data_IF_329413219380
#
_entry.id   IF_329413219380
#
_cell.length_a   1.000
_cell.length_b   1.000
_cell.length_c   1.000
_cell.angle_alpha   90.00
_cell.angle_beta   90.00
_cell.angle_gamma   90.00
#
_symmetry.space_group_name_H-M   'P 1'
#
loop_
_entity.id
_entity.type
_entity.pdbx_description
1 polymer ?
#
# COMPACT_ATOMS: atom_id res chain seq x y z
N UNK A 1 -44.23 -16.35 -3.90
CA UNK A 1 -45.36 -16.45 -2.37
C UNK A 1 -45.31 -15.26 -1.92
N UNK A 2 -46.18 -14.38 -1.71
CA UNK A 2 -46.11 -12.88 -1.43
C UNK A 2 -46.73 -13.12 0.24
N UNK A 3 -45.79 -12.34 1.06
CA UNK A 3 -46.21 -12.78 2.43
C UNK A 3 -46.94 -11.63 2.68
N UNK A 4 -48.26 -11.55 3.01
CA UNK A 4 -49.06 -10.76 4.13
C UNK A 4 -47.96 -9.89 4.70
N UNK A 5 -48.07 -8.26 4.33
CA UNK A 5 -48.00 -7.02 5.11
C UNK A 5 -48.75 -7.07 6.38
N UNK A 6 -48.35 -7.57 7.49
CA UNK A 6 -49.32 -7.11 8.62
C UNK A 6 -49.61 -5.74 9.27
N UNK A 7 -50.80 -5.67 9.82
CA UNK A 7 -51.11 -4.28 10.50
C UNK A 7 -49.96 -3.42 11.52
N UNK A 8 -48.55 -4.41 12.09
CA UNK A 8 -47.73 -3.80 12.34
C UNK A 8 -46.91 -3.17 11.97
N UNK A 9 -46.57 -4.15 9.96
CA UNK A 9 -45.67 -3.24 9.52
C UNK A 9 -46.12 -2.24 8.99
N UNK A 10 -47.70 -1.87 8.88
CA UNK A 10 -48.17 -0.46 8.56
C UNK A 10 -48.07 0.64 9.41
N UNK A 11 -48.28 0.22 10.70
CA UNK A 11 -48.30 1.45 12.25
C UNK A 11 -46.62 1.71 11.60
N UNK A 12 -45.77 0.82 12.02
CA UNK A 12 -44.37 1.41 12.07
C UNK A 12 -44.04 2.09 10.82
N UNK A 13 -44.56 1.42 9.98
CA UNK A 13 -44.65 2.40 8.51
C UNK A 13 -45.15 4.20 8.36
N UNK A 14 -46.11 4.22 9.06
CA UNK A 14 -47.05 5.67 9.53
C UNK A 14 -46.26 6.31 10.59
N UNK A 15 -45.49 5.57 11.47
CA UNK A 15 -45.09 6.44 12.80
C UNK A 15 -43.85 6.97 12.27
N UNK A 16 -42.81 6.23 11.66
CA UNK A 16 -41.79 6.70 10.90
C UNK A 16 -42.20 7.95 9.68
N UNK A 17 -43.04 8.44 9.54
CA UNK A 17 -43.97 8.94 8.68
C UNK A 17 -43.95 10.72 9.88
N UNK A 18 -44.34 10.18 10.62
CA UNK A 18 -44.57 11.36 11.79
C UNK A 18 -43.45 11.79 12.69
N UNK A 19 -42.38 11.20 12.63
CA UNK A 19 -41.34 11.68 12.48
C UNK A 19 -40.36 12.41 11.69
N UNK A 20 -40.97 12.78 10.36
CA UNK A 20 -40.20 13.18 9.73
C UNK A 20 -39.03 12.58 8.88
N UNK A 21 -39.20 11.66 8.72
CA UNK A 21 -37.83 10.51 8.31
C UNK A 21 -38.68 9.85 7.23
N UNK A 22 -38.30 10.15 5.85
CA UNK A 22 -38.78 10.02 4.51
C UNK A 22 -38.21 8.54 4.50
N UNK A 23 -38.78 7.50 3.81
CA UNK A 23 -38.52 6.40 3.08
C UNK A 23 -37.15 6.28 2.68
N UNK A 24 -37.27 7.30 1.98
CA UNK A 24 -35.78 8.18 1.65
C UNK A 24 -34.39 7.70 2.77
N UNK A 25 -34.65 8.39 3.76
CA UNK A 25 -33.84 9.08 4.69
C UNK A 25 -33.48 7.23 5.29
N UNK A 26 -34.79 6.48 5.68
CA UNK A 26 -34.72 5.42 6.03
C UNK A 26 -33.88 4.20 5.20
N UNK A 27 -34.40 3.93 4.41
CA UNK A 27 -33.28 3.44 3.39
C UNK A 27 -31.90 3.74 3.17
N UNK A 28 -31.15 5.20 3.43
CA UNK A 28 -29.94 5.97 3.25
C UNK A 28 -29.44 5.57 4.64
N UNK A 29 -30.25 5.29 5.86
CA UNK A 29 -29.96 5.00 7.23
C UNK A 29 -29.28 3.32 7.20
N UNK A 30 -30.26 2.85 6.49
CA UNK A 30 -30.11 1.24 5.96
C UNK A 30 -29.00 0.76 5.23
N UNK A 31 -28.62 1.56 4.71
CA UNK A 31 -27.75 1.47 3.38
C UNK A 31 -26.29 1.73 4.06
N UNK A 32 -26.35 2.97 5.35
CA UNK A 32 -25.14 3.71 5.79
C UNK A 32 -24.89 2.61 6.97
N UNK A 33 -25.97 1.93 7.24
CA UNK A 33 -25.77 0.80 8.72
C UNK A 33 -24.86 -0.38 8.12
N UNK A 34 -24.63 -0.55 6.76
CA UNK A 34 -24.32 -1.47 5.73
C UNK A 34 -22.95 -1.21 5.63
N UNK A 35 -21.99 0.43 5.64
CA UNK A 35 -21.13 0.63 5.48
C UNK A 35 -20.46 -0.05 6.45
N UNK A 36 -18.86 -0.62 6.44
CA UNK A 36 -17.91 -1.15 7.56
C UNK A 36 -17.87 0.26 8.32
N UNK A 37 -17.46 0.10 9.47
CA UNK A 37 -17.13 1.82 10.36
C UNK A 37 -16.24 1.83 9.68
N UNK A 38 -15.83 3.37 9.79
CA UNK A 38 -14.83 4.74 9.42
C UNK A 38 -13.43 3.61 9.93
N UNK A 39 -12.71 3.41 8.84
CA UNK A 39 -11.53 2.63 9.42
C UNK A 39 -10.30 3.74 10.03
N UNK A 40 -9.29 3.39 10.84
CA UNK A 40 -8.03 4.35 11.66
C UNK A 40 -7.31 5.30 10.39
N UNK A 41 -7.34 4.42 9.99
CA UNK A 41 -6.13 4.37 8.83
C UNK A 41 -6.85 5.47 7.77
N UNK A 42 -5.98 6.12 7.37
CA UNK A 42 -5.94 6.77 5.85
C UNK A 42 -5.63 7.30 4.87
N UNK A 43 -4.40 6.51 4.92
CA UNK A 43 -3.43 6.43 4.07
C UNK A 43 -2.53 5.23 4.28
N UNK A 44 -1.62 4.71 3.17
CA UNK A 44 -0.97 3.59 3.63
C UNK A 44 0.46 3.72 2.82
N UNK A 45 1.31 3.68 3.54
CA UNK A 45 3.10 3.35 3.00
C UNK A 45 3.39 1.93 3.11
N UNK A 46 3.66 1.67 1.68
CA UNK A 46 4.07 -0.24 1.81
C UNK A 46 5.75 0.55 1.46
N UNK A 47 6.31 0.30 2.55
CA UNK A 47 7.92 -0.51 2.17
C UNK A 47 7.67 -1.42 1.75
N UNK A 48 8.67 -1.36 0.24
CA UNK A 48 8.05 -2.86 -0.54
C UNK A 48 10.15 -3.04 -0.56
N UNK A 49 9.92 -4.49 0.06
CA UNK A 49 11.39 -5.36 0.37
C UNK A 49 11.75 -6.29 -1.47
N UNK A 50 12.21 -5.69 -2.18
CA UNK A 50 11.97 -6.47 -3.81
C UNK A 50 13.29 -7.40 -3.50
N UNK A 51 12.54 -8.83 -3.80
CA UNK A 51 13.25 -9.82 -3.96
C UNK A 51 13.29 -10.34 -3.32
N UNK A 52 12.35 -10.06 -2.04
CA UNK A 52 11.69 -11.35 -0.73
C UNK A 52 12.66 -11.59 0.06
N UNK A 53 12.54 -11.17 1.70
CA UNK A 53 14.04 -10.90 2.43
C UNK A 53 13.57 -12.54 3.17
N UNK A 54 14.73 -12.26 3.43
CA UNK A 54 15.03 -14.14 4.27
C UNK A 54 14.05 -13.76 5.81
N UNK A 55 12.77 -14.19 5.87
CA UNK A 55 11.88 -14.64 7.24
C UNK A 55 13.10 -14.54 8.27
N UNK A 56 14.04 -15.89 8.19
CA UNK A 56 14.87 -16.63 9.24
C UNK A 56 15.99 -15.84 9.31
N UNK A 57 16.34 -14.85 8.78
CA UNK A 57 17.74 -13.79 8.96
C UNK A 57 17.50 -12.48 9.05
N UNK A 58 15.74 -12.29 9.38
CA UNK A 58 15.16 -11.10 9.73
C UNK A 58 14.15 -11.24 10.92
N UNK A 59 13.17 -11.35 10.23
CA UNK A 59 11.62 -11.31 11.46
C UNK A 59 11.54 -12.48 12.31
N UNK A 60 11.86 -13.41 11.87
CA UNK A 60 11.43 -15.14 12.66
C UNK A 60 12.86 -15.75 12.43
N UNK A 61 13.51 -15.24 13.35
CA UNK A 61 15.06 -15.79 13.58
C UNK A 61 15.28 -17.09 14.01
N UNK A 62 15.98 -18.76 13.40
CA UNK A 62 15.72 -19.78 13.31
C UNK A 62 17.43 -20.16 13.69
N UNK A 63 17.37 -21.05 14.73
CA UNK A 63 18.33 -22.19 14.29
C UNK A 63 19.88 -22.23 13.39
N UNK A 64 18.90 -22.58 12.29
CA UNK A 64 19.45 -22.93 10.97
C UNK A 64 20.04 -21.29 9.95
N UNK A 65 19.80 -19.99 11.01
CA UNK A 65 20.54 -18.92 10.67
C UNK A 65 21.69 -19.12 11.05
N UNK A 66 22.39 -18.14 10.65
CA UNK A 66 24.13 -17.82 11.08
C UNK A 66 23.88 -16.21 11.75
N UNK A 67 22.56 -15.67 11.98
CA UNK A 67 22.08 -14.49 12.63
C UNK A 67 21.89 -15.01 14.15
N UNK A 68 22.35 -14.31 15.31
CA UNK A 68 21.60 -14.61 16.47
C UNK A 68 20.64 -13.97 16.31
N UNK A 69 19.00 -14.76 17.22
CA UNK A 69 18.29 -13.54 17.85
C UNK A 69 18.42 -12.48 18.66
N UNK A 70 17.89 -11.72 19.24
CA UNK A 70 18.31 -10.73 20.07
C UNK A 70 17.18 -10.00 20.10
N UNK A 71 16.93 -10.45 21.59
CA UNK A 71 15.55 -9.84 22.34
C UNK A 71 15.04 -8.38 21.65
N UNK A 72 14.23 -8.13 22.14
CA UNK A 72 13.48 -6.80 21.94
C UNK A 72 12.52 -6.24 22.85
N UNK A 73 12.48 -4.86 23.08
CA UNK A 73 11.43 -4.43 24.19
C UNK A 73 9.97 -4.75 24.36
N UNK A 74 9.49 -5.56 23.71
CA UNK A 74 8.68 -6.24 24.22
C UNK A 74 9.09 -7.86 24.59
N UNK A 75 8.70 -8.30 25.47
CA UNK A 75 9.24 -9.73 26.35
C UNK A 75 8.59 -10.58 25.04
N UNK A 76 9.41 -11.91 25.45
CA UNK A 76 9.10 -12.84 24.24
C UNK A 76 9.02 -12.57 22.86
N UNK A 77 9.07 -11.45 22.05
CA UNK A 77 9.69 -11.57 20.88
C UNK A 77 10.94 -11.47 20.80
N UNK A 78 11.47 -12.06 19.78
CA UNK A 78 12.61 -11.93 19.43
C UNK A 78 12.99 -11.85 17.95
N UNK A 79 13.74 -10.75 17.40
CA UNK A 79 14.03 -10.75 15.91
C UNK A 79 15.72 -11.09 15.84
N UNK A 80 16.48 -10.92 14.74
CA UNK A 80 17.59 -11.14 14.28
C UNK A 80 18.40 -10.10 14.44
N UNK A 81 20.19 -10.14 14.85
CA UNK A 81 20.62 -8.88 15.45
C UNK A 81 21.14 -8.35 14.16
N UNK A 82 20.69 -8.85 13.15
CA UNK A 82 20.59 -7.37 12.21
C UNK A 82 19.48 -6.18 12.18
N UNK A 83 18.61 -6.39 13.15
CA UNK A 83 17.44 -5.51 13.07
C UNK A 83 17.73 -5.04 14.53
N UNK A 84 19.17 -4.35 15.00
CA UNK A 84 18.91 -3.67 16.81
C UNK A 84 18.37 -2.56 17.27
N UNK A 85 17.55 -1.67 15.94
CA UNK A 85 17.06 -0.57 16.14
C UNK A 85 15.65 -1.17 16.61
N UNK A 86 15.04 -1.56 15.05
CA UNK A 86 13.59 -2.00 15.64
C UNK A 86 13.26 -2.96 16.36
N UNK A 87 14.73 -3.65 17.22
CA UNK A 87 14.18 -4.30 18.28
C UNK A 87 14.05 -3.81 19.34
N UNK A 88 14.34 -2.55 19.43
CA UNK A 88 13.69 -1.80 20.62
C UNK A 88 12.78 -0.56 20.45
N UNK A 89 12.01 -0.62 19.01
CA UNK A 89 10.63 -0.34 18.67
C UNK A 89 9.72 -1.29 18.13
N UNK A 90 10.04 -2.66 18.88
CA UNK A 90 8.86 -3.91 18.32
C UNK A 90 7.45 -3.39 18.81
N UNK A 91 7.51 -2.45 19.99
CA UNK A 91 6.20 -2.29 20.45
C UNK A 91 5.33 -1.06 19.29
N UNK A 92 5.90 -0.95 18.63
CA UNK A 92 5.31 -0.19 17.47
C UNK A 92 4.76 -0.83 16.80
N UNK A 93 5.43 -2.37 16.52
CA UNK A 93 5.44 -3.33 15.71
C UNK A 93 4.43 -4.57 15.29
N UNK A 94 3.67 -4.97 14.35
CA UNK A 94 3.29 -6.41 14.48
C UNK A 94 3.58 -6.75 13.88
N UNK A 95 4.32 -8.30 13.68
CA UNK A 95 4.79 -9.39 13.15
C UNK A 95 3.72 -10.02 12.36
N UNK A 96 3.86 -10.43 11.14
CA UNK A 96 2.95 -11.72 10.86
C UNK A 96 4.41 -12.95 10.07
N UNK A 97 4.20 -13.86 10.76
CA UNK A 97 5.36 -14.73 10.40
C UNK A 97 4.60 -16.09 9.95
N UNK A 98 3.28 -15.73 9.41
CA UNK A 98 2.78 -17.32 8.74
C UNK A 98 2.59 -16.88 7.49
N UNK A 99 3.07 -15.85 6.71
CA UNK A 99 2.23 -15.71 5.34
C UNK A 99 2.54 -16.84 4.38
N UNK A 100 1.91 -17.07 3.84
CA UNK A 100 2.01 -18.40 2.69
C UNK A 100 1.11 -17.79 1.40
N UNK A 101 2.01 -18.02 0.43
CA UNK A 101 1.86 -17.79 -0.88
C UNK A 101 2.23 -18.87 -1.76
N UNK A 102 2.18 -19.32 -3.27
CA UNK A 102 2.27 -20.07 -4.06
C UNK A 102 3.16 -19.80 -5.41
N UNK A 103 3.72 -18.48 -5.79
CA UNK A 103 4.42 -18.18 -6.83
C UNK A 103 6.09 -18.56 -6.39
N UNK A 104 6.67 -19.25 -6.79
CA UNK A 104 8.55 -19.43 -6.95
C UNK A 104 9.24 -18.63 -7.81
N UNK A 105 8.83 -17.29 -8.89
CA UNK A 105 9.29 -16.72 -9.44
C UNK A 105 8.90 -15.23 -9.07
N UNK A 106 9.71 -14.15 -9.00
CA UNK A 106 9.62 -13.06 -9.09
C UNK A 106 8.23 -12.75 -9.57
N UNK A 107 7.94 -12.58 -11.31
CA UNK A 107 6.77 -12.08 -11.68
C UNK A 107 5.83 -12.84 -11.50
N UNK A 108 5.43 -13.68 -10.82
CA UNK A 108 4.27 -14.28 -10.50
C UNK A 108 3.89 -13.51 -9.11
N UNK A 109 5.02 -13.90 -8.51
CA UNK A 109 4.83 -13.82 -6.88
C UNK A 109 4.60 -12.20 -6.25
N UNK A 110 5.53 -11.83 -7.34
CA UNK A 110 5.24 -9.92 -7.19
C UNK A 110 3.80 -9.35 -7.53
N UNK A 111 3.75 -9.91 -8.90
CA UNK A 111 1.95 -9.71 -9.22
C UNK A 111 1.35 -9.95 -7.97
N UNK A 112 1.01 -11.29 -7.83
CA UNK A 112 0.42 -11.70 -6.51
C UNK A 112 0.28 -11.24 -5.39
N UNK A 113 1.40 -10.61 -4.90
CA UNK A 113 1.64 -9.62 -2.85
C UNK A 113 1.34 -8.69 -3.88
N UNK A 114 0.83 -8.16 -5.33
CA UNK A 114 0.69 -6.47 -5.10
C UNK A 114 -1.04 -6.47 -5.55
N UNK A 115 -1.22 -7.40 -6.18
CA UNK A 115 -2.51 -7.88 -7.04
C UNK A 115 -4.12 -8.45 -6.15
N UNK A 116 -3.47 -9.58 -5.17
CA UNK A 116 -4.17 -10.54 -4.95
C UNK A 116 -4.59 -11.62 -5.88
N UNK A 117 -3.68 -11.62 -7.00
CA UNK A 117 -4.55 -12.30 -7.91
C UNK A 117 -2.92 -13.65 -8.76
N UNK A 118 -2.99 -14.28 -9.30
CA UNK A 118 -1.79 -14.84 -9.71
C UNK A 118 -1.95 -14.77 -11.69
N UNK A 119 -1.10 -14.48 -12.18
CA UNK A 119 -1.14 -14.12 -13.49
C UNK A 119 -2.09 -14.33 -14.49
N UNK A 120 -3.05 -13.74 -15.05
CA UNK A 120 -3.91 -14.26 -16.27
C UNK A 120 -3.57 -13.66 -17.36
N UNK A 121 -3.10 -14.44 -18.13
CA UNK A 121 -2.94 -14.03 -19.43
C UNK A 121 -4.10 -12.96 -20.85
N UNK A 122 -5.27 -13.54 -19.72
CA UNK A 122 -6.58 -12.83 -20.67
C UNK A 122 -6.99 -11.19 -19.90
N UNK A 123 -6.40 -11.12 -18.97
CA UNK A 123 -6.87 -9.96 -17.98
C UNK A 123 -5.37 -9.62 -16.97
N UNK A 124 -5.48 -8.45 -16.70
CA UNK A 124 -4.63 -7.65 -15.65
C UNK A 124 -5.27 -7.12 -14.63
N UNK A 125 -4.82 -7.18 -13.35
CA UNK A 125 -5.76 -7.19 -12.17
C UNK A 125 -5.10 -5.75 -11.51
N UNK A 126 -5.93 -5.27 -10.94
CA UNK A 126 -5.57 -3.95 -10.18
C UNK A 126 -4.98 -4.39 -8.94
N UNK A 127 -3.91 -2.84 -8.90
CA UNK A 127 -2.95 -3.28 -7.51
C UNK A 127 -4.00 -2.72 -6.21
N UNK A 128 -3.32 -3.29 -4.86
CA UNK A 128 -4.18 -2.85 -4.06
C UNK A 128 -3.81 -1.35 -3.67
N UNK A 129 -3.04 -0.45 -4.04
CA UNK A 129 -2.76 1.06 -4.13
C UNK A 129 -4.02 1.40 -4.94
N UNK A 130 -4.05 1.11 -6.16
CA UNK A 130 -5.35 1.74 -7.25
C UNK A 130 -6.72 1.21 -6.47
N UNK A 131 -6.85 0.18 -5.61
CA UNK A 131 -8.16 -0.25 -5.34
C UNK A 131 -8.26 0.94 -4.36
N UNK A 132 -7.24 0.98 -3.61
CA UNK A 132 -7.35 1.83 -2.39
C UNK A 132 -7.99 3.22 -2.62
N UNK A 133 -7.23 3.85 -4.02
CA UNK A 133 -7.47 5.17 -4.22
C UNK A 133 -8.62 5.08 -4.85
N UNK A 134 -9.24 4.24 -5.25
CA UNK A 134 -10.66 3.84 -6.01
C UNK A 134 -11.67 4.08 -4.94
N UNK A 135 -11.61 3.36 -3.89
CA UNK A 135 -12.37 3.26 -3.05
C UNK A 135 -12.47 4.54 -2.24
N UNK A 136 -11.23 5.30 -1.50
CA UNK A 136 -11.34 6.82 -1.23
C UNK A 136 -11.28 7.98 -1.69
N UNK A 137 -10.85 7.53 -2.98
CA UNK A 137 -10.73 9.46 -3.40
C UNK A 137 -9.65 10.13 -3.18
N UNK A 138 -9.19 10.95 -3.69
CA UNK A 138 -8.11 12.12 -3.42
C UNK A 138 -8.56 12.64 -1.98
N UNK A 139 -7.86 13.01 -1.16
CA UNK A 139 -7.93 14.08 -0.55
C UNK A 139 -8.11 15.55 -0.80
N UNK A 140 -6.99 16.01 -1.20
CA UNK A 140 -6.80 17.42 -2.03
C UNK A 140 -6.47 16.98 -3.69
N UNK A 141 -5.22 17.90 -3.69
CA UNK A 141 -4.61 18.08 -5.13
C UNK A 141 -3.36 17.23 -5.10
N UNK A 142 -2.92 16.76 -4.09
CA UNK A 142 -2.01 15.68 -4.15
C UNK A 142 -2.04 14.33 -4.61
N UNK A 143 -1.32 13.64 -5.42
CA UNK A 143 -1.08 12.43 -6.16
C UNK A 143 -2.02 11.72 -5.16
N UNK A 144 -3.52 10.63 -5.22
CA UNK A 144 -3.87 10.01 -4.19
C UNK A 144 -2.96 8.90 -4.81
N UNK A 145 -2.18 8.28 -5.16
CA UNK A 145 -1.21 7.11 -5.50
C UNK A 145 0.11 7.32 -6.12
N UNK A 146 1.00 6.78 -5.24
CA UNK A 146 2.72 7.38 -5.65
C UNK A 146 3.74 5.95 -5.80
N UNK A 147 4.37 5.75 -6.60
CA UNK A 147 5.09 5.03 -6.64
C UNK A 147 6.89 6.04 -6.62
N UNK A 148 7.59 5.47 -5.73
CA UNK A 148 8.68 6.42 -5.50
C UNK A 148 10.27 5.14 -4.62
N UNK A 149 10.97 5.41 -5.97
CA UNK A 149 11.29 5.46 -7.17
C UNK A 149 10.21 4.70 -8.39
N UNK A 150 10.11 5.20 -9.58
CA UNK A 150 9.90 4.17 -10.46
C UNK A 150 11.22 3.15 -10.65
N UNK A 151 10.18 2.12 -11.43
CA UNK A 151 11.53 0.83 -11.95
C UNK A 151 11.93 1.55 -13.12
N UNK A 152 13.38 1.76 -13.07
CA UNK A 152 14.22 1.98 -14.47
C UNK A 152 14.36 0.62 -15.34
N UNK A 153 14.56 -0.59 -14.55
CA UNK A 153 15.36 -1.58 -15.29
C UNK A 153 14.15 -2.41 -15.42
N UNK A 154 12.86 -2.30 -15.58
CA UNK A 154 11.63 -3.63 -15.61
C UNK A 154 9.86 -2.59 -15.98
N UNK A 155 9.56 -2.98 -17.23
CA UNK A 155 8.43 -2.34 -17.11
C UNK A 155 7.41 -2.54 -16.67
N UNK A 156 7.61 -4.03 -16.61
CA UNK A 156 6.59 -5.48 -16.31
C UNK A 156 6.78 -5.03 -14.67
N UNK A 157 7.23 -5.30 -13.74
CA UNK A 157 7.14 -4.91 -12.33
C UNK A 157 6.21 -3.14 -12.55
N UNK A 158 6.81 -2.47 -13.05
CA UNK A 158 6.06 -1.71 -12.71
C UNK A 158 4.43 -1.07 -12.93
N UNK A 159 4.17 -2.25 -14.48
CA UNK A 159 2.92 -2.20 -14.96
C UNK A 159 1.90 -3.45 -13.15
N UNK A 160 2.24 -4.03 -12.83
CA UNK A 160 1.78 -4.56 -11.43
C UNK A 160 1.16 -3.91 -10.53
N UNK A 161 1.92 -2.76 -10.77
CA UNK A 161 1.03 -1.76 -9.46
C UNK A 161 0.18 -0.65 -10.28
N UNK A 162 -0.20 -0.87 -11.58
CA UNK A 162 -1.16 -0.09 -11.92
C UNK A 162 -2.14 -0.10 -11.57
N UNK A 163 -3.62 0.59 -12.64
CA UNK A 163 -5.07 0.13 -11.49
C UNK A 163 -5.64 -0.84 -13.01
N UNK A 164 -4.52 -1.55 -13.66
CA UNK A 164 -5.15 -2.50 -15.03
C UNK A 164 -6.72 -1.95 -15.51
N UNK A 165 -7.83 -2.70 -15.09
CA UNK A 165 -8.90 -2.09 -16.07
C UNK A 165 -10.02 -1.34 -15.06
N UNK A 166 -9.59 -0.51 -13.98
CA UNK A 166 -10.00 0.41 -13.46
C UNK A 166 -9.79 1.64 -13.50
N UNK A 167 -8.74 1.82 -14.83
CA UNK A 167 -8.45 2.82 -15.74
C UNK A 167 -7.35 3.46 -14.90
N UNK A 168 -7.05 4.29 -16.12
CA UNK A 168 -5.78 5.27 -15.65
C UNK A 168 -5.90 6.77 -14.57
N UNK A 169 -6.99 6.51 -13.93
CA UNK A 169 -7.30 7.75 -13.18
C UNK A 169 -6.59 7.14 -11.75
N UNK A 170 -6.43 5.49 -11.57
CA UNK A 170 -6.15 5.56 -10.24
C UNK A 170 -4.61 4.93 -10.57
N UNK A 171 -4.18 4.92 -11.87
CA UNK A 171 -2.68 4.61 -11.82
C UNK A 171 -1.83 5.56 -10.77
N UNK A 172 -0.32 4.64 -10.25
CA UNK A 172 0.22 5.80 -9.19
C UNK A 172 1.31 6.46 -10.18
N UNK A 173 1.24 7.34 -9.81
CA UNK A 173 2.36 8.62 -10.27
C UNK A 173 3.75 8.18 -10.03
N UNK A 174 4.85 7.93 -10.94
CA UNK A 174 5.74 7.21 -10.89
C UNK A 174 6.87 8.50 -10.88
N UNK A 175 8.06 8.20 -9.50
CA UNK A 175 8.86 9.38 -8.93
C UNK A 175 9.87 9.07 -9.44
N UNK A 176 10.83 9.90 -9.93
CA UNK A 176 12.42 9.35 -10.36
C UNK A 176 12.87 9.22 -8.82
N UNK A 177 14.10 8.48 -8.48
CA UNK A 177 14.75 8.38 -7.20
C UNK A 177 15.19 9.90 -6.71
N UNK A 178 14.62 10.04 -5.36
CA UNK A 178 14.76 11.06 -4.69
C UNK A 178 16.43 11.19 -4.07
N UNK A 179 17.04 9.77 -3.97
CA UNK A 179 18.42 9.98 -3.60
C UNK A 179 19.28 10.53 -4.91
N UNK A 180 19.18 10.92 -6.09
CA UNK A 180 19.61 10.95 -7.15
C UNK A 180 20.44 12.58 -7.14
N UNK A 181 20.78 13.20 -7.27
CA UNK A 181 21.80 14.46 -7.00
C UNK A 181 20.77 15.13 -8.49
N UNK A 182 20.46 16.19 -7.98
CA UNK A 182 19.07 16.80 -8.76
C UNK A 182 17.72 16.03 -8.80
N UNK A 183 17.77 16.05 -8.14
CA UNK A 183 16.16 15.06 -7.44
C UNK A 183 15.27 16.61 -7.78
N UNK A 184 14.40 16.52 -9.09
CA UNK A 184 13.12 17.16 -9.42
C UNK A 184 12.20 16.30 -9.73
N UNK A 185 10.37 16.93 -9.46
CA UNK A 185 9.46 16.11 -10.14
C UNK A 185 9.06 16.89 -11.54
N UNK A 186 9.51 17.23 -12.48
CA UNK A 186 9.27 18.10 -13.55
C UNK A 186 8.28 18.32 -13.98
N UNK A 187 6.82 16.90 -13.71
CA UNK A 187 5.74 16.75 -14.16
C UNK A 187 4.94 18.19 -13.25
N UNK A 188 5.27 18.86 -12.36
CA UNK A 188 4.99 19.22 -11.17
C UNK A 188 5.37 20.70 -11.52
N UNK A 189 6.27 21.00 -12.32
CA UNK A 189 6.64 22.54 -12.66
C UNK A 189 6.56 22.93 -13.56
N UNK A 190 6.07 24.35 -14.23
CA UNK A 190 6.00 24.96 -15.05
C UNK A 190 7.15 25.36 -15.49
N UNK A 191 7.23 25.06 -17.05
CA UNK A 191 8.25 25.57 -18.35
C UNK A 191 8.92 27.09 -17.53
N UNK A 192 10.09 27.33 -17.39
CA UNK A 192 10.27 28.84 -17.36
C UNK A 192 10.08 29.97 -17.80
N UNK A 193 9.61 29.20 -19.37
CA UNK A 193 8.55 30.39 -20.38
C UNK A 193 6.81 30.33 -20.10
N UNK A 194 6.38 30.00 -19.21
CA UNK A 194 5.09 29.93 -18.95
C UNK A 194 4.58 29.90 -17.45
N UNK A 195 3.97 31.64 -17.62
CA UNK A 195 3.24 31.90 -16.14
C UNK A 195 2.47 31.51 -15.42
N UNK A 196 2.19 31.68 -14.50
CA UNK A 196 1.03 30.37 -13.66
C UNK A 196 -0.37 30.87 -14.37
N UNK A 197 -0.90 32.84 -14.81
CA UNK A 197 -1.71 33.26 -15.39
C UNK A 197 -2.23 32.88 -16.83
N UNK A 198 -1.05 32.83 -17.63
CA UNK A 198 -0.70 31.86 -18.90
C UNK A 198 -1.51 30.50 -18.78
N UNK A 199 -1.49 29.56 -17.62
CA UNK A 199 -1.97 28.41 -17.50
C UNK A 199 -3.16 28.08 -17.37
N UNK A 200 -3.69 29.06 -16.01
CA UNK A 200 -4.97 29.80 -15.80
C UNK A 200 -6.08 30.32 -16.77
N UNK A 201 -5.48 31.02 -17.79
CA UNK A 201 -6.16 31.62 -18.91
C UNK A 201 -6.07 30.36 -19.75
N UNK A 202 -5.46 29.63 -19.91
CA UNK A 202 -5.55 28.35 -21.19
C UNK A 202 -6.44 27.59 -20.83
N UNK A 203 -6.82 27.02 -19.43
CA UNK A 203 -7.42 26.50 -18.75
C UNK A 203 -8.80 26.61 -18.64
N UNK A 204 -8.93 28.09 -18.28
CA UNK A 204 -10.01 28.58 -18.53
C UNK A 204 -10.54 28.92 -19.92
N UNK A 205 -10.05 29.05 -20.78
CA UNK A 205 -10.36 28.63 -22.37
C UNK A 205 -10.75 27.62 -22.73
N UNK A 206 -10.10 26.14 -22.53
CA UNK A 206 -10.32 25.18 -22.69
C UNK A 206 -11.33 24.76 -21.82
N UNK A 207 -11.74 24.80 -20.64
CA UNK A 207 -12.98 24.86 -20.18
C UNK A 207 -14.69 25.67 -20.62
N UNK A 208 -14.25 26.73 -21.68
CA UNK A 208 -15.29 27.19 -22.15
C UNK A 208 -15.76 26.85 -23.78
N UNK A 209 -14.17 26.00 -24.20
CA UNK A 209 -14.63 25.64 -25.60
C UNK A 209 -15.21 23.61 -25.62
N UNK A 210 -14.58 23.45 -24.03
CA UNK A 210 -15.27 22.37 -24.21
C UNK A 210 -16.48 22.16 -23.42
N UNK A 211 -17.18 23.24 -23.31
CA UNK A 211 -18.53 23.17 -22.41
C UNK A 211 -19.64 23.65 -24.14
N UNK A 212 -18.85 24.58 -25.01
CA UNK A 212 -19.49 24.68 -26.01
C UNK A 212 -19.62 23.52 -26.98
N UNK A 213 -18.57 22.57 -27.01
CA UNK A 213 -18.43 21.38 -27.89
C UNK A 213 -19.67 20.51 -27.01
N UNK A 214 -19.67 20.38 -25.50
CA UNK A 214 -21.03 19.50 -24.93
C UNK A 214 -21.93 19.94 -25.44
N UNK A 215 -22.39 21.35 -25.38
CA UNK A 215 -23.87 21.78 -26.11
C UNK A 215 -24.01 21.80 -27.23
N UNK A 216 -23.03 21.02 -28.24
CA UNK A 216 -23.22 21.41 -29.82
C UNK A 216 -23.01 19.28 -29.91
N UNK A 217 -22.54 18.40 -28.69
CA UNK A 217 -22.36 17.26 -29.07
C UNK A 217 -22.23 16.48 -27.91
N UNK A 218 -23.72 15.49 -28.01
CA UNK A 218 -24.06 14.93 -27.13
C UNK A 218 -23.29 13.36 -26.70
N UNK A 219 -22.16 13.08 -26.71
CA UNK A 219 -21.98 12.23 -26.49
C UNK A 219 -20.91 11.67 -25.15
N UNK A 220 -21.22 10.84 -24.42
CA UNK A 220 -20.88 10.77 -22.66
C UNK A 220 -19.04 9.94 -22.98
N UNK A 221 -18.57 9.85 -23.51
CA UNK A 221 -17.61 10.13 -22.92
C UNK A 221 -15.94 10.65 -23.07
N UNK A 222 -16.66 12.09 -22.97
CA UNK A 222 -15.68 13.03 -22.13
C UNK A 222 -15.47 13.12 -21.18
N UNK A 223 -16.49 12.90 -19.98
CA UNK A 223 -16.54 13.12 -18.67
C UNK A 223 -15.30 12.34 -18.35
N UNK A 224 -14.70 11.71 -18.39
CA UNK A 224 -13.14 11.14 -17.46
C UNK A 224 -12.06 11.71 -18.22
N UNK A 225 -12.22 12.23 -18.88
CA UNK A 225 -10.64 13.10 -19.83
C UNK A 225 -10.88 14.46 -18.83
N UNK A 226 -11.47 14.80 -18.78
CA UNK A 226 -11.93 16.50 -18.27
C UNK A 226 -11.45 16.50 -16.64
N UNK A 227 -11.93 15.31 -16.22
CA UNK A 227 -11.71 15.43 -14.97
C UNK A 227 -10.62 15.07 -14.65
N UNK A 228 -9.77 13.97 -15.33
CA UNK A 228 -8.36 13.86 -15.19
C UNK A 228 -7.44 15.17 -15.32
N UNK A 229 -7.98 16.02 -16.73
CA UNK A 229 -7.08 17.34 -17.11
C UNK A 229 -7.24 17.89 -15.98
N UNK A 230 -8.33 18.54 -15.76
CA UNK A 230 -9.14 19.04 -14.46
C UNK A 230 -7.66 18.80 -13.36
N UNK A 231 -7.85 17.64 -12.85
CA UNK A 231 -6.86 17.14 -11.47
C UNK A 231 -5.41 17.39 -12.23
N UNK A 232 -4.57 17.18 -12.96
CA UNK A 232 -3.40 17.18 -13.63
C UNK A 232 -3.00 18.83 -13.27
N UNK A 233 -4.12 19.47 -13.77
CA UNK A 233 -3.91 21.15 -13.44
C UNK A 233 -3.85 21.69 -12.02
N UNK A 234 -4.75 21.12 -11.36
CA UNK A 234 -4.89 21.59 -9.94
C UNK A 234 -3.70 21.24 -9.23
N UNK A 235 -3.12 19.72 -9.75
CA UNK A 235 -1.69 19.59 -9.15
C UNK A 235 -0.80 20.14 -9.37
N UNK A 236 -0.68 21.09 -10.81
CA UNK A 236 0.56 21.69 -11.05
C UNK A 236 0.21 23.26 -10.33
N UNK A 237 -1.04 23.68 -10.64
CA UNK A 237 -1.54 25.38 -9.71
C UNK A 237 -1.26 24.90 -8.73
N UNK A 238 -1.46 24.15 -7.51
CA UNK A 238 -1.43 24.06 -5.95
C UNK A 238 0.24 24.06 -5.52
N UNK A 239 0.56 25.02 -5.01
CA UNK A 239 2.00 25.19 -4.05
C UNK A 239 2.38 24.01 -3.29
N UNK A 240 1.51 23.82 -2.64
CA UNK A 240 1.17 22.99 -1.35
C UNK A 240 1.66 21.11 -2.12
N UNK A 241 1.66 20.86 -3.20
CA UNK A 241 1.40 19.98 -4.12
C UNK A 241 3.55 20.10 -4.22
N UNK A 242 3.71 20.70 -4.92
CA UNK A 242 4.96 20.99 -5.12
C UNK A 242 5.92 20.96 -3.80
N UNK A 243 5.26 21.71 -2.90
CA UNK A 243 5.64 21.23 -1.41
C UNK A 243 6.14 20.41 -1.18
N UNK A 244 5.24 19.60 -1.05
CA UNK A 244 5.67 18.17 -0.53
C UNK A 244 6.50 17.45 -1.06
N UNK A 245 6.65 17.16 -2.82
CA UNK A 245 7.86 16.68 -3.57
C UNK A 245 9.19 17.17 -2.99
N UNK A 246 9.17 18.00 -2.59
CA UNK A 246 10.59 19.20 -2.08
C UNK A 246 11.35 18.72 -1.10
N UNK A 247 12.26 17.61 -1.21
CA UNK A 247 13.11 17.28 -0.36
C UNK A 247 14.43 18.57 0.20
N UNK A 248 14.05 19.27 -0.47
CA UNK A 248 15.08 20.56 0.28
C UNK A 248 14.55 21.55 1.02
N UNK A 249 13.08 21.52 1.28
CA UNK A 249 13.06 21.56 2.70
C UNK A 249 12.80 20.46 4.26
N UNK A 250 13.20 19.68 3.77
CA UNK A 250 13.57 18.82 4.91
C UNK A 250 14.87 18.96 5.64
N UNK A 251 15.50 18.89 6.54
CA UNK A 251 16.89 19.43 7.64
C UNK A 251 17.96 18.06 6.76
N UNK A 252 18.80 18.36 6.60
CA UNK A 252 20.09 17.48 6.57
C UNK A 252 20.01 16.43 7.57
N UNK A 253 19.97 16.21 8.72
CA UNK A 253 19.87 16.17 10.22
C UNK A 253 18.17 14.72 9.70
N UNK A 254 17.57 15.18 9.14
CA UNK A 254 15.55 14.76 8.92
C UNK A 254 16.82 13.41 7.74
N UNK A 255 17.26 14.53 7.01
CA UNK A 255 17.55 12.76 5.51
C UNK A 255 18.55 11.72 6.23
N UNK A 256 19.84 12.48 7.02
CA UNK A 256 20.57 11.09 7.45
C UNK A 256 19.86 10.90 8.38
N UNK A 257 18.84 10.91 9.24
CA UNK A 257 17.95 9.71 10.25
C UNK A 257 17.08 9.01 9.35
N UNK A 258 16.69 9.29 7.85
CA UNK A 258 16.17 8.26 6.82
C UNK A 258 17.60 7.50 6.67
N UNK A 259 18.48 7.97 6.44
CA UNK A 259 19.14 7.62 5.31
C UNK A 259 19.20 8.26 3.61
N UNK A 260 20.41 8.56 3.34
CA UNK A 260 20.99 9.38 2.09
C UNK A 260 20.46 8.57 1.00
N UNK A 261 20.50 7.25 1.14
CA UNK A 261 20.06 6.31 0.01
C UNK A 261 18.63 6.10 -0.50
N UNK A 262 18.46 5.81 -1.61
CA UNK A 262 17.18 5.43 -2.37
C UNK A 262 15.91 5.08 -1.48
N UNK A 263 16.27 4.30 -0.37
CA UNK A 263 15.10 3.32 0.42
C UNK A 263 15.07 4.54 1.28
N UNK A 264 15.96 4.68 2.03
CA UNK A 264 15.60 6.25 2.95
C UNK A 264 15.19 7.66 2.59
N UNK A 265 15.36 8.19 1.17
CA UNK A 265 14.82 9.32 0.37
C UNK A 265 13.27 9.12 0.06
N UNK A 266 13.29 7.29 -0.59
CA UNK A 266 11.94 7.24 -0.94
C UNK A 266 11.14 7.33 0.37
N UNK A 267 11.09 6.38 1.26
CA UNK A 267 10.12 6.63 2.63
C UNK A 267 10.41 7.91 2.87
N UNK A 268 11.36 9.29 3.57
CA UNK A 268 11.15 10.28 3.24
C UNK A 268 10.09 11.22 2.99
N UNK A 269 10.64 11.11 1.44
CA UNK A 269 9.48 12.07 0.56
C UNK A 269 7.87 10.49 0.58
N UNK A 270 7.78 9.86 1.00
CA UNK A 270 6.56 8.69 1.31
C UNK A 270 5.51 9.50 2.14
N UNK A 271 6.70 9.73 3.81
CA UNK A 271 6.13 10.57 4.73
C UNK A 271 5.54 11.98 4.51
N UNK A 272 6.25 12.63 3.62
CA UNK A 272 6.01 13.78 3.09
C UNK A 272 4.73 14.22 2.78
N UNK A 273 4.32 13.27 1.61
CA UNK A 273 3.29 12.47 0.55
C UNK A 273 2.05 12.10 1.64
N UNK A 274 1.99 11.41 2.43
CA UNK A 274 1.00 10.94 3.18
C UNK A 274 0.44 12.25 3.89
N UNK A 275 1.41 13.07 4.92
CA UNK A 275 1.23 13.98 5.30
C UNK A 275 0.53 14.91 4.51
N UNK A 276 0.86 15.46 3.06
CA UNK A 276 0.64 16.29 2.26
C UNK A 276 -1.12 15.64 2.00
N UNK A 277 -1.55 14.52 1.94
CA UNK A 277 -2.44 14.06 1.68
C UNK A 277 -2.98 12.76 0.64
N UNK A 278 -1.82 11.66 0.19
CA UNK A 278 -1.79 10.62 -0.23
C UNK A 278 -2.41 9.60 -0.16
N UNK A 279 -3.02 8.81 -0.29
CA UNK A 279 -3.34 8.03 0.04
C UNK A 279 -2.87 6.48 0.07
N UNK A 280 -2.25 6.17 -0.88
CA UNK A 280 -1.30 4.93 -0.69
C UNK A 280 0.65 5.57 -2.15
N UNK A 281 1.43 5.32 -0.98
CA UNK A 281 2.64 5.31 -1.31
C UNK A 281 3.66 3.90 -1.31
N UNK A 282 3.94 3.54 -2.50
CA UNK A 282 5.14 2.42 -2.42
C UNK A 282 6.21 3.09 -2.53
N UNK A 283 7.13 2.99 -1.36
CA UNK A 283 8.86 3.39 -1.54
C UNK A 283 9.17 1.91 -1.64
N UNK A 284 10.22 2.16 -2.84
CA UNK A 284 11.14 0.69 -3.67
C UNK A 284 12.27 0.97 -4.03
N UNK A 285 12.75 1.06 -2.86
CA UNK A 285 13.78 1.74 -3.06
C UNK A 285 15.49 0.85 -2.82
N UNK A 286 14.91 -0.27 -2.82
CA UNK A 286 15.74 -1.31 -3.17
C UNK A 286 16.32 -1.62 -4.36
N UNK A 287 16.09 -0.15 -5.38
CA UNK A 287 16.66 -0.85 -6.78
C UNK A 287 18.09 -1.25 -6.87
N UNK A 288 18.46 -2.61 -7.61
CA UNK A 288 19.75 -2.74 -7.82
C UNK A 288 20.57 -3.64 -6.60
N UNK A 289 19.76 -3.54 -5.36
CA UNK A 289 20.25 -3.94 -3.64
C UNK A 289 19.54 -4.91 -3.96
N UNK A 290 18.46 -5.63 -4.12
CA UNK A 290 17.28 -6.48 -3.70
C UNK A 290 17.95 -7.56 -2.75
N UNK A 291 16.49 -8.08 -2.23
CA UNK A 291 16.52 -9.00 -1.20
C UNK A 291 17.05 -10.73 -1.59
N UNK A 292 17.13 -10.53 -3.40
CA UNK A 292 17.16 -11.31 -4.33
C UNK A 292 18.94 -12.07 -3.93
N UNK A 293 18.55 -12.92 -2.81
CA UNK A 293 20.36 -13.43 -2.21
C UNK A 293 20.33 -14.86 -2.59
N UNK A 294 20.43 -15.06 -4.02
CA UNK A 294 20.88 -16.55 -4.36
C UNK A 294 22.29 -17.02 -4.20
N UNK A 295 22.95 -15.83 -4.15
CA UNK A 295 24.68 -15.77 -3.90
C UNK A 295 24.48 -15.05 -2.35
N UNK A 296 25.80 -15.07 -1.71
CA UNK A 296 26.39 -14.62 -0.43
C UNK A 296 25.13 -14.07 0.36
N UNK A 297 23.86 -14.87 1.14
CA UNK A 297 22.94 -14.58 1.65
C UNK A 297 23.39 -13.76 2.89
N UNK A 298 24.32 -13.99 3.32
CA UNK A 298 24.68 -13.51 4.78
C UNK A 298 25.72 -12.73 4.52
N UNK A 299 26.36 -12.04 3.72
CA UNK A 299 26.90 -11.38 3.34
C UNK A 299 26.10 -9.66 3.28
N UNK A 300 25.38 -10.11 2.39
CA UNK A 300 23.98 -9.55 1.50
C UNK A 300 23.12 -8.41 2.52
N UNK A 301 22.68 -9.77 3.34
CA UNK A 301 21.62 -9.23 4.30
C UNK A 301 22.55 -8.17 5.49
N UNK A 302 23.74 -8.83 5.98
CA UNK A 302 24.40 -8.18 7.10
C UNK A 302 25.23 -6.25 6.16
N UNK A 303 25.51 -6.64 5.23
CA UNK A 303 26.30 -5.37 4.93
C UNK A 303 25.76 -4.28 3.88
N UNK A 304 24.32 -4.84 3.35
CA UNK A 304 24.17 -3.99 2.45
C UNK A 304 22.23 -3.26 2.51
N UNK A 305 21.49 -5.01 2.74
CA UNK A 305 19.91 -5.44 3.02
C UNK A 305 19.46 -4.57 4.50
N UNK A 306 20.15 -5.24 5.40
CA UNK A 306 19.37 -4.91 6.65
C UNK A 306 19.79 -4.01 7.35
N UNK A 307 21.12 -2.95 7.18
CA UNK A 307 21.07 -1.80 7.47
C UNK A 307 20.08 -0.65 7.07
N UNK A 308 19.81 -0.39 6.06
CA UNK A 308 19.51 0.59 5.41
C UNK A 308 18.03 0.17 6.05
N UNK A 309 17.08 -1.52 5.91
CA UNK A 309 15.49 -1.70 6.51
C UNK A 309 15.69 -1.04 8.01
N UNK A 310 16.77 -1.42 9.13
CA UNK A 310 16.61 -1.27 10.29
C UNK A 310 16.30 0.13 10.61
N UNK A 311 17.59 0.84 9.84
CA UNK A 311 17.14 2.62 10.17
C UNK A 311 16.41 3.02 9.72
N UNK A 312 15.96 2.69 8.25
CA UNK A 312 14.80 3.42 7.59
C UNK A 312 13.54 3.21 7.90
N UNK A 313 13.19 1.93 8.01
CA UNK A 313 11.69 1.75 8.48
C UNK A 313 11.27 2.37 10.05
N UNK A 314 12.30 2.24 11.07
CA UNK A 314 12.16 3.07 12.14
C UNK A 314 12.38 4.37 12.22
N UNK A 315 13.23 4.89 11.55
CA UNK A 315 13.17 6.62 11.41
C UNK A 315 11.87 7.11 10.68
N UNK A 316 10.95 6.12 9.58
CA UNK A 316 9.53 6.26 9.67
C UNK A 316 8.48 6.06 10.19
N UNK A 317 8.44 5.33 11.24
CA UNK A 317 7.73 4.86 12.04
C UNK A 317 7.83 6.25 13.57
N UNK A 318 9.06 6.17 13.85
CA UNK A 318 9.27 7.40 14.78
C UNK A 318 8.90 8.66 14.37
N UNK A 319 8.92 8.98 13.34
CA UNK A 319 8.71 10.42 12.80
C UNK A 319 7.19 10.89 12.09
N UNK A 320 6.54 9.61 11.59
CA UNK A 320 4.95 9.26 11.62
C UNK A 320 4.24 9.39 13.18
N UNK A 321 4.95 9.04 14.17
CA UNK A 321 4.52 9.27 15.79
C UNK A 321 4.77 10.60 15.88
N UNK A 322 5.86 10.82 15.64
CA UNK A 322 6.24 12.49 16.30
C UNK A 322 5.08 13.70 15.98
N UNK A 323 4.23 13.24 14.25
CA UNK A 323 3.67 14.02 13.73
C UNK A 323 2.63 13.49 13.66
N UNK A 324 2.02 13.08 14.89
CA UNK A 324 0.90 12.12 15.18
C UNK A 324 -0.11 11.70 13.88
N UNK A 325 0.99 11.40 12.87
CA UNK A 325 0.39 11.03 11.97
C UNK A 325 0.34 9.26 11.85
N UNK A 326 0.83 8.55 12.73
CA UNK A 326 1.05 7.21 12.67
C UNK A 326 -0.24 6.38 13.08
N UNK A 327 -1.04 6.91 13.85
CA UNK A 327 -2.64 6.37 13.95
C UNK A 327 -3.55 6.19 12.86
N UNK A 328 -2.96 7.20 12.05
CA UNK A 328 -4.26 7.28 10.65
C UNK A 328 -3.20 6.79 9.56
N UNK A 329 -1.64 6.77 9.70
CA UNK A 329 -0.95 5.74 8.22
C UNK A 329 -0.85 4.44 8.60
N UNK A 330 -1.31 3.60 7.90
CA UNK A 330 -0.84 2.01 7.97
C UNK A 330 0.32 1.65 7.56
N UNK A 331 1.65 1.42 7.83
CA UNK A 331 2.90 1.13 7.42
C UNK A 331 2.94 -0.16 7.30
N UNK A 332 3.68 -0.65 5.70
CA UNK A 332 3.44 -2.35 5.47
C UNK A 332 5.20 -2.53 5.14
N UNK A 333 5.76 -3.44 6.04
CA UNK A 333 6.99 -3.50 4.98
C UNK A 333 6.80 -5.00 5.05
N UNK A 334 6.85 -5.29 3.48
CA UNK A 334 6.51 -7.09 2.83
C UNK A 334 7.52 -6.95 1.28
N UNK A 335 8.23 -8.04 1.03
CA UNK A 335 8.20 -8.83 0.01
C UNK A 335 7.16 -9.41 -0.51
N UNK A 336 7.77 -10.13 -1.70
CA UNK A 336 6.46 -11.02 -2.30
C UNK A 336 6.77 -12.50 -2.18
N UNK A 337 8.09 -13.14 -1.09
CA UNK A 337 7.76 -14.34 -0.51
C UNK A 337 9.09 -14.55 0.29
N UNK A 338 9.52 -15.45 1.01
CA UNK A 338 10.89 -15.46 1.95
C UNK A 338 12.19 -15.86 1.27
N UNK A 339 12.38 -16.57 1.78
CA UNK A 339 13.87 -17.79 1.20
C UNK A 339 13.93 -19.18 1.71
N UNK A 340 14.43 -19.78 1.09
CA UNK A 340 14.82 -21.08 1.77
C UNK A 340 15.27 -21.49 3.12
N UNK A 341 14.77 -22.28 3.94
CA UNK A 341 15.26 -22.41 5.08
C UNK A 341 17.12 -23.65 4.99
N UNK A 342 17.40 -23.61 4.26
CA UNK A 342 18.98 -24.18 3.48
C UNK A 342 19.16 -23.54 2.86
N UNK A 343 20.78 -23.73 3.04
CA UNK A 343 21.70 -22.29 2.20
C UNK A 343 22.44 -23.63 1.16
N UNK A 344 22.05 -22.71 0.05
CA UNK A 344 22.46 -23.71 -1.41
C UNK A 344 23.90 -23.30 -1.36
N UNK A 345 24.43 -24.02 -2.87
CA UNK A 345 26.05 -23.96 -2.90
C UNK A 345 26.36 -23.00 -3.44
N UNK A 346 25.81 -21.98 -3.42
CA UNK A 346 26.50 -20.32 -3.89
C UNK A 346 26.50 -19.50 -2.26
N UNK A 347 26.03 -19.92 -1.01
CA UNK A 347 26.08 -19.52 -0.09
C UNK A 347 24.84 -18.62 0.11
N UNK A 348 24.06 -18.55 -0.90
CA UNK A 348 22.68 -18.19 -0.80
C UNK A 348 21.22 -18.88 -0.55
N UNK A 349 20.28 -18.15 -0.42
CA UNK A 349 18.91 -18.56 -0.24
C UNK A 349 18.00 -18.53 -1.65
N UNK A 350 17.40 -19.75 -1.75
CA UNK A 350 16.43 -19.76 -3.14
C UNK A 350 15.02 -18.89 -2.61
N UNK A 351 14.20 -19.04 -3.42
CA UNK A 351 13.08 -18.41 -3.01
C UNK A 351 12.07 -19.48 -2.45
N UNK A 352 11.35 -18.78 -1.44
CA UNK A 352 10.57 -19.57 -0.50
C UNK A 352 9.02 -19.12 -0.43
N UNK A 353 8.01 -19.74 -0.82
CA UNK A 353 6.66 -19.29 -1.02
C UNK A 353 5.72 -19.71 0.14
N UNK A 354 6.21 -20.86 0.80
CA UNK A 354 5.55 -21.76 1.80
C UNK A 354 5.57 -20.95 3.09
N UNK A 355 6.54 -20.16 3.40
CA UNK A 355 6.74 -19.52 4.92
C UNK A 355 6.88 -18.41 4.89
N UNK A 356 6.57 -17.04 5.01
CA UNK A 356 7.64 -16.18 5.26
C UNK A 356 6.62 -14.91 6.12
N UNK A 357 7.37 -13.21 6.51
CA UNK A 357 7.38 -12.71 7.55
C UNK A 357 7.10 -11.32 6.37
N UNK A 358 6.01 -10.43 7.32
CA UNK A 358 5.88 -9.22 6.96
C UNK A 358 5.77 -8.42 8.28
N UNK A 359 6.20 -6.93 8.30
CA UNK A 359 6.00 -5.84 9.64
C UNK A 359 4.54 -4.66 9.04
N UNK A 360 3.92 -4.89 10.39
CA UNK A 360 2.83 -3.64 10.27
C UNK A 360 2.94 -2.88 11.05
N UNK A 361 2.97 -1.78 11.40
CA UNK A 361 2.68 -0.63 11.93
C UNK A 361 1.40 0.55 11.43
N UNK A 362 0.73 0.85 12.79
CA UNK A 362 0.23 2.60 12.52
C UNK A 362 -1.07 1.78 12.16
N UNK A 363 -1.77 3.28 11.29
CA UNK A 363 -3.59 2.80 11.02
C UNK A 363 -4.19 1.65 11.61
N UNK A 364 -4.40 2.11 13.35
CA UNK A 364 -4.70 1.30 14.02
C UNK A 364 -4.97 -0.36 14.40
N UNK A 365 -3.70 -0.88 13.90
CA UNK A 365 -3.28 -1.74 13.82
C UNK A 365 -2.82 -1.85 15.58
N UNK A 366 -3.18 -3.44 15.90
CA UNK A 366 -2.48 -3.57 17.07
C UNK A 366 -1.14 -4.33 17.10
N UNK A 367 -0.42 -3.01 17.69
CA UNK A 367 1.15 -3.82 17.71
C UNK A 367 1.44 -4.51 19.07
N UNK A 368 2.75 -4.17 18.72
CA UNK A 368 3.67 -5.49 20.57
C UNK A 368 3.22 -6.75 20.49
N UNK A 369 3.20 -7.08 19.14
CA UNK A 369 2.68 -8.94 19.20
C UNK A 369 2.98 -9.97 17.65
N UNK A 370 2.98 -10.59 17.25
CA UNK A 370 3.56 -11.73 16.59
C UNK A 370 2.29 -12.36 16.06
N UNK A 371 1.91 -12.68 14.69
CA UNK A 371 0.56 -13.61 14.65
C UNK A 371 1.51 -14.74 13.93
N UNK A 372 0.73 -15.88 14.13
CA UNK A 372 0.90 -16.97 13.75
C UNK A 372 2.63 -17.09 13.92
N UNK A 373 2.50 -18.81 13.36
CA UNK A 373 4.24 -19.60 14.02
C UNK A 373 4.59 -20.49 12.98
N UNK A 374 6.09 -20.53 12.34
CA UNK A 374 6.65 -21.32 11.43
C UNK A 374 6.91 -22.16 12.32
N UNK A 375 7.71 -23.40 11.98
CA UNK A 375 8.51 -24.39 12.00
C UNK A 375 9.75 -23.83 12.63
N UNK A 376 10.34 -24.85 13.53
CA UNK A 376 11.57 -24.84 14.05
C UNK A 376 12.74 -24.24 12.85
N UNK A 377 12.32 -24.77 11.36
CA UNK A 377 13.86 -24.67 10.46
C UNK A 377 12.89 -23.13 9.87
N UNK A 378 11.68 -22.82 10.24
CA UNK A 378 11.06 -21.66 9.27
C UNK A 378 10.79 -22.18 7.47
N UNK A 379 10.43 -23.66 7.77
CA UNK A 379 9.89 -23.76 6.31
C UNK A 379 8.32 -24.18 6.22
N UNK A 380 7.88 -24.09 7.26
CA UNK A 380 6.58 -24.19 6.75
C UNK A 380 5.79 -23.43 8.28
N UNK A 381 4.30 -23.22 7.61
CA UNK A 381 3.59 -22.21 8.79
C UNK A 381 2.87 -23.60 9.92
N UNK A 382 2.90 -23.42 11.31
CA UNK A 382 3.00 -24.81 11.70
C UNK A 382 1.41 -24.39 12.33
N UNK A 383 1.27 -23.07 12.74
CA UNK A 383 -0.02 -22.45 13.19
C UNK A 383 -0.69 -20.88 12.49
N UNK A 384 -1.53 -20.65 12.68
CA UNK A 384 -2.22 -19.25 11.69
C UNK A 384 -1.89 -18.83 10.93
N UNK A 385 -1.98 -19.90 9.96
CA UNK A 385 -2.02 -19.12 8.38
C UNK A 385 -2.51 -18.05 7.81
N UNK A 386 -1.50 -16.99 7.35
CA UNK A 386 -2.23 -15.79 6.93
C UNK A 386 -1.63 -15.53 5.22
N UNK A 387 -3.10 -15.66 4.64
CA UNK A 387 -3.04 -15.52 3.15
C UNK A 387 -2.90 -13.92 2.49
N UNK A 388 -2.70 -13.64 1.17
CA UNK A 388 -2.86 -12.25 0.55
C UNK A 388 -3.94 -11.72 0.69
N UNK A 389 -4.89 -12.41 1.08
CA UNK A 389 -6.77 -11.87 0.74
C UNK A 389 -6.87 -11.78 2.30
N UNK A 390 -6.22 -12.50 3.16
CA UNK A 390 -6.34 -12.07 4.90
C UNK A 390 -5.31 -10.99 4.86
N UNK A 391 -4.12 -10.43 4.34
CA UNK A 391 -3.64 -9.37 4.82
C UNK A 391 -4.49 -7.96 4.16
N UNK A 392 -5.02 -8.37 2.73
CA UNK A 392 -5.86 -7.55 1.81
C UNK A 392 -7.08 -7.35 2.81
N UNK A 393 -7.89 -7.93 3.59
CA UNK A 393 -8.95 -7.64 4.17
C UNK A 393 -8.75 -7.21 5.41
N UNK A 394 -7.73 -7.02 6.20
CA UNK A 394 -7.02 -6.94 7.32
C UNK A 394 -7.01 -4.96 6.69
N UNK A 395 -6.53 -4.54 5.80
CA UNK A 395 -5.54 -3.56 5.19
C UNK A 395 -6.64 -2.54 5.01
N UNK A 396 -8.08 -3.27 4.50
CA UNK A 396 -9.00 -2.87 4.15
C UNK A 396 -9.96 -2.39 5.26
N UNK A 397 -10.21 -3.12 6.16
CA UNK A 397 -10.77 -2.86 7.15
C UNK A 397 -10.45 -2.03 8.12
N UNK A 398 -9.04 -1.94 7.96
CA UNK A 398 -8.30 -0.69 8.78
C UNK A 398 -8.47 0.75 8.16
N UNK A 399 -8.61 0.64 6.59
CA UNK A 399 -9.12 1.91 6.06
C UNK A 399 -10.85 2.19 5.87
N UNK A 400 -11.37 1.35 6.37
CA UNK A 400 -13.03 1.40 6.52
C UNK A 400 -13.70 0.79 4.50
N UNK A 401 -12.49 0.14 3.96
CA UNK A 401 -13.28 -0.20 2.84
C UNK A 401 -13.95 -1.75 2.98
N UNK A 402 -15.03 -2.05 2.35
CA UNK A 402 -15.47 -3.07 2.62
C UNK A 402 -14.75 -4.06 1.79
N UNK A 403 -13.89 -5.42 2.26
CA UNK A 403 -13.31 -5.60 1.78
C UNK A 403 -13.79 -7.22 0.75
N UNK A 404 -15.33 -7.73 1.44
CA UNK A 404 -16.30 -8.10 0.31
C UNK A 404 -16.33 -7.53 -0.94
N UNK A 405 -16.22 -6.80 -1.37
CA UNK A 405 -16.68 -6.25 -2.81
C UNK A 405 -15.57 -6.85 -3.55
N UNK A 406 -16.01 -7.06 -4.86
CA UNK A 406 -16.30 -7.51 -6.15
C UNK A 406 -16.05 -6.06 -6.81
N UNK A 407 -15.21 -6.26 -8.23
CA UNK A 407 -15.26 -5.88 -9.21
C UNK A 407 -15.77 -5.97 -10.40
N UNK A 408 -16.80 -5.78 -11.60
CA UNK A 408 -16.91 -6.54 -12.79
C UNK A 408 -15.94 -5.99 -13.75
N UNK A 409 -15.15 -7.08 -14.16
CA UNK A 409 -13.97 -7.46 -14.96
C UNK A 409 -14.55 -7.36 -16.44
N UNK A 410 -13.77 -6.45 -17.36
CA UNK A 410 -14.23 -6.81 -18.85
C UNK A 410 -14.62 -8.10 -19.54
N UNK A 411 -14.11 -8.96 -18.87
CA UNK A 411 -14.39 -10.02 -19.49
C UNK A 411 -16.13 -10.67 -19.15
N UNK A 412 -16.70 -9.85 -18.07
CA UNK A 412 -17.73 -10.09 -17.31
C UNK A 412 -17.86 -11.02 -16.13
N UNK A 413 -16.25 -11.23 -15.48
CA UNK A 413 -15.96 -11.65 -14.49
C UNK A 413 -16.09 -10.68 -12.99
N UNK A 414 -16.94 -11.22 -12.29
CA UNK A 414 -16.63 -10.40 -10.87
C UNK A 414 -14.45 -10.99 -10.26
N UNK A 415 -14.45 -9.86 -9.90
CA UNK A 415 -13.09 -9.66 -9.45
C UNK A 415 -13.22 -9.28 -7.89
N UNK A 416 -13.03 -10.15 -6.62
CA UNK A 416 -12.69 -9.77 -5.62
C UNK A 416 -11.55 -8.86 -5.36
N UNK A 417 -12.03 -7.96 -4.16
CA UNK A 417 -10.42 -7.02 -3.85
C UNK A 417 -9.57 -7.39 -3.09
N UNK A 418 -10.14 -8.56 -1.84
CA UNK A 418 -9.75 -9.57 -0.98
C UNK A 418 -9.61 -10.70 -1.35
N UNK A 419 -8.67 -11.09 -2.65
CA UNK A 419 -8.74 -12.50 -3.31
C UNK A 419 -7.19 -13.32 -2.42
N UNK A 420 -7.63 -14.51 -2.49
CA UNK A 420 -6.76 -15.52 -1.59
C UNK A 420 -6.71 -16.15 -1.78
N UNK A 421 -6.12 -17.66 -2.17
CA UNK A 421 -5.86 -18.65 -2.76
C UNK A 421 -7.07 -19.52 -2.67
N UNK A 422 -6.94 -20.44 -4.38
CA UNK A 422 -8.39 -20.70 -4.54
C UNK A 422 -9.26 -19.94 -5.12
N UNK A 423 -9.43 -18.96 -5.18
CA UNK A 423 -10.46 -17.80 -5.75
C UNK A 423 -11.28 -17.60 -4.47
N UNK A 424 -10.59 -17.72 -3.42
CA UNK A 424 -11.51 -17.27 -1.52
C UNK A 424 -11.20 -16.21 -1.63
N UNK A 425 -12.52 -15.18 -1.10
CA UNK A 425 -12.39 -14.20 0.19
C UNK A 425 -11.36 -14.39 1.43
N UNK A 426 -10.40 -13.85 1.33
CA UNK A 426 -9.69 -13.41 2.61
C UNK A 426 -10.78 -13.10 3.48
N UNK A 427 -10.19 -12.91 5.10
CA UNK A 427 -10.97 -12.71 5.68
C UNK A 427 -9.82 -11.68 6.61
N UNK A 428 -10.46 -10.44 7.86
CA UNK A 428 -9.50 -10.02 8.72
C UNK A 428 -8.60 -10.75 9.31
N UNK A 429 -7.80 -10.29 9.71
CA UNK A 429 -6.60 -10.97 11.26
C UNK A 429 -7.17 -10.05 11.88
N UNK A 430 -8.04 -10.39 12.72
CA UNK A 430 -8.72 -9.80 13.71
C UNK A 430 -8.01 -9.46 14.79
N UNK A 431 -7.10 -10.36 15.60
CA UNK A 431 -6.01 -10.40 16.28
C UNK A 431 -5.11 -8.98 15.93
N UNK A 432 -4.85 -8.26 14.82
CA UNK A 432 -3.85 -7.39 14.11
C UNK A 432 -4.99 -5.78 14.23
N UNK A 433 -6.78 -6.19 14.47
CA UNK A 433 -7.28 -4.93 14.23
C UNK A 433 -7.29 -4.09 15.71
N UNK A 434 -7.20 -3.06 16.31
CA UNK A 434 -7.54 -2.34 17.71
C UNK A 434 -9.26 -1.79 17.32
#
# INVERSE_FOLDING_TARGET
>A
MQHPTTRRSFVNAGSLGFLGLSLRNALAAEAASKLPAPGKAKSVILFWLEGGPSHIDTWDPKTNSNFKPISTNVPGIHVSELLPTIAKRMDKFALVRSMHTRGTDHPQATHYAITGHEINPAMQFPSLGSIITKEMGPRNAVPPHVLVPKWDRSRQYEEYFRAAFLGGDYDPMCIPDPAKPGFQVTDLSLPKSVSQAAVESRSAFLKAVDRRYRELNDTADHTNMDAFTAQAWKMILTPAVRDAFDLSKESDKMKERYGKDSIGQSCLLARRLVEAGSRFVTAAGYHGTSWDTHSDNDKGHRDRLAPPLDRTLTALVDDLEERGLLESTLVIAMGEFGRTPIINANLGRDHWPNCWSLALSGGGIKTGQVIGVSDERGANVVDRVVTMGDLYATIYQALGIDWKKEYMSPIGRPVKIANSLDDKTGSPVKELLA
#
